data_IF_699035257535
#
_entry.id   IF_699035257535
#
_cell.length_a   1.000
_cell.length_b   1.000
_cell.length_c   1.000
_cell.angle_alpha   90.00
_cell.angle_beta   90.00
_cell.angle_gamma   90.00
#
_symmetry.space_group_name_H-M   'P 1'
#
loop_
_entity.id
_entity.type
_entity.pdbx_description
1 polymer ?
#
# COMPACT_ATOMS: atom_id res chain seq x y z
N UNK A 1 2.60 -25.70 4.58
CA UNK A 1 2.90 -24.16 3.32
C UNK A 1 2.93 -25.06 2.18
N UNK A 2 2.14 -25.13 1.39
CA UNK A 2 2.12 -25.69 0.32
C UNK A 2 2.67 -24.95 -1.07
N UNK A 3 3.53 -25.39 -1.52
CA UNK A 3 4.25 -24.35 -2.68
C UNK A 3 3.65 -25.59 -4.18
N UNK A 4 2.91 -24.76 -4.59
CA UNK A 4 2.41 -24.52 -5.64
C UNK A 4 3.00 -24.23 -7.30
N UNK A 5 3.78 -25.39 -8.08
CA UNK A 5 4.78 -25.32 -9.08
C UNK A 5 3.75 -25.33 -10.22
N UNK A 6 3.86 -24.43 -11.21
CA UNK A 6 3.26 -23.69 -12.02
C UNK A 6 4.08 -24.41 -13.54
N UNK A 7 4.70 -25.21 -14.59
CA UNK A 7 5.70 -25.30 -14.97
C UNK A 7 4.53 -25.35 -16.56
N UNK A 8 4.98 -24.18 -17.15
CA UNK A 8 4.53 -24.39 -18.57
C UNK A 8 5.92 -24.40 -19.55
N UNK A 9 5.91 -26.26 -20.14
CA UNK A 9 6.72 -26.14 -21.26
C UNK A 9 8.37 -26.53 -20.89
N UNK A 10 8.85 -25.65 -20.26
CA UNK A 10 10.25 -25.85 -20.00
C UNK A 10 11.10 -25.02 -18.84
N UNK A 11 9.80 -23.89 -18.30
CA UNK A 11 10.57 -23.43 -17.08
C UNK A 11 9.34 -23.69 -15.81
N UNK A 12 9.92 -24.19 -15.21
CA UNK A 12 9.30 -24.02 -13.48
C UNK A 12 9.13 -22.83 -12.66
N UNK A 13 8.64 -21.56 -12.99
CA UNK A 13 9.11 -20.69 -12.12
C UNK A 13 8.53 -20.88 -10.69
N UNK A 14 9.36 -20.45 -9.64
CA UNK A 14 8.39 -19.98 -8.60
C UNK A 14 7.03 -19.06 -8.31
N UNK A 15 6.49 -19.47 -8.74
CA UNK A 15 5.35 -18.40 -8.73
C UNK A 15 5.49 -17.81 -7.23
N UNK A 16 5.98 -16.63 -6.91
CA UNK A 16 6.13 -15.81 -5.82
C UNK A 16 4.33 -15.37 -5.56
N UNK A 17 3.83 -16.03 -4.39
CA UNK A 17 2.75 -16.06 -4.01
C UNK A 17 2.88 -14.73 -2.34
N UNK A 18 2.25 -13.39 -2.97
CA UNK A 18 2.10 -12.67 -1.75
C UNK A 18 1.01 -12.88 -0.97
N UNK A 19 1.70 -12.47 0.56
CA UNK A 19 0.98 -12.41 1.72
C UNK A 19 0.39 -11.35 1.99
N UNK A 20 -1.20 -10.89 1.79
CA UNK A 20 -1.62 -9.81 2.16
C UNK A 20 -2.31 -10.31 3.42
N UNK A 21 -1.81 -8.93 4.42
CA UNK A 21 -2.82 -8.57 5.53
C UNK A 21 -4.04 -8.06 5.57
N UNK A 22 -4.78 -8.73 6.26
CA UNK A 22 -6.46 -8.13 6.74
C UNK A 22 -6.58 -7.46 7.80
N UNK A 23 -7.46 -6.79 8.41
CA UNK A 23 -8.19 -6.98 9.39
C UNK A 23 -9.92 -6.51 8.94
N UNK A 24 -10.28 -7.18 9.78
CA UNK A 24 -12.03 -7.12 9.82
C UNK A 24 -12.28 -6.69 11.18
N UNK A 25 -13.03 -5.13 11.29
CA UNK A 25 -14.33 -5.36 12.09
C UNK A 25 -15.24 -5.64 12.32
N UNK A 26 -15.63 -6.95 13.08
CA UNK A 26 -17.03 -7.31 12.85
C UNK A 26 -18.56 -6.26 12.86
N UNK A 27 -19.20 -6.88 12.67
CA UNK A 27 -20.40 -6.61 12.99
C UNK A 27 -20.96 -6.73 14.23
N UNK A 28 -21.45 -6.17 15.18
CA UNK A 28 -22.16 -6.30 16.41
C UNK A 28 -23.16 -6.98 16.22
N UNK A 29 -24.38 -7.61 15.36
CA UNK A 29 -25.67 -8.15 15.01
C UNK A 29 -24.63 -9.89 14.78
N UNK A 30 -25.11 -11.04 15.26
CA UNK A 30 -24.68 -11.97 15.78
C UNK A 30 -24.16 -12.91 14.01
N UNK A 31 -25.02 -11.98 13.33
CA UNK A 31 -24.87 -12.87 11.50
C UNK A 31 -24.64 -11.64 10.49
N UNK A 32 -23.54 -11.46 10.54
CA UNK A 32 -23.20 -10.52 9.30
C UNK A 32 -23.94 -10.49 8.06
N UNK A 33 -24.01 -9.49 7.01
CA UNK A 33 -24.60 -9.59 6.01
C UNK A 33 -24.00 -9.73 5.07
N UNK A 34 -22.79 -9.68 4.75
CA UNK A 34 -21.47 -9.53 3.94
C UNK A 34 -19.92 -8.84 4.57
N UNK A 35 -19.39 -8.14 3.95
CA UNK A 35 -18.10 -7.18 4.02
C UNK A 35 -18.44 -6.23 3.38
N UNK A 36 -18.07 -5.02 3.60
CA UNK A 36 -18.12 -3.97 3.04
C UNK A 36 -16.03 -3.74 3.18
N UNK A 37 -15.42 -3.54 1.91
CA UNK A 37 -14.27 -3.20 1.50
C UNK A 37 -13.62 -1.97 1.52
N UNK A 38 -12.79 -1.39 2.46
CA UNK A 38 -12.50 0.00 2.67
C UNK A 38 -11.12 0.13 1.42
N UNK A 39 -11.05 1.01 0.93
CA UNK A 39 -9.88 1.46 0.47
C UNK A 39 -9.41 3.12 0.74
N UNK A 40 -8.65 3.20 1.64
CA UNK A 40 -8.37 4.36 1.97
C UNK A 40 -7.33 4.81 0.90
N UNK A 41 -7.55 6.51 1.62
CA UNK A 41 -6.00 7.04 0.63
C UNK A 41 -4.93 7.20 1.10
N UNK A 42 -3.89 7.46 0.09
CA UNK A 42 -2.78 7.97 0.88
C UNK A 42 -1.88 6.44 0.92
N UNK A 43 -1.05 6.46 -0.58
CA UNK A 43 0.01 5.43 -0.75
C UNK A 43 0.56 5.24 0.59
N UNK A 44 0.77 4.21 0.90
CA UNK A 44 2.31 4.01 1.73
C UNK A 44 1.83 3.67 3.06
N UNK A 45 0.55 4.26 3.81
CA UNK A 45 -0.27 3.99 5.13
C UNK A 45 -0.86 2.85 5.10
N UNK A 46 -0.75 2.69 6.20
CA UNK A 46 -1.31 1.50 7.34
C UNK A 46 -2.58 1.18 6.87
N UNK A 47 -3.75 1.24 5.89
CA UNK A 47 -4.71 0.97 5.95
C UNK A 47 -5.65 0.27 7.18
N UNK A 48 -4.70 -0.91 7.23
CA UNK A 48 -5.70 -1.25 8.65
C UNK A 48 -5.52 -0.62 10.00
N UNK A 49 -4.91 0.34 10.42
CA UNK A 49 -4.72 1.16 11.40
C UNK A 49 -6.02 2.21 10.97
N UNK A 50 -6.17 2.41 10.00
CA UNK A 50 -6.92 3.53 9.19
C UNK A 50 -8.54 2.95 9.44
N UNK A 51 -8.65 1.67 9.25
CA UNK A 51 -10.04 1.41 9.89
C UNK A 51 -10.44 0.92 11.18
N UNK A 52 -9.18 0.69 12.13
CA UNK A 52 -9.33 0.03 13.92
C UNK A 52 -9.79 1.18 14.39
N UNK A 53 -8.94 2.46 13.97
CA UNK A 53 -9.46 3.17 15.43
C UNK A 53 -10.55 4.07 15.43
N UNK A 54 -10.89 4.34 13.90
CA UNK A 54 -12.27 4.85 13.78
C UNK A 54 -13.39 3.22 13.47
N UNK A 55 -13.19 2.61 13.41
CA UNK A 55 -13.99 1.24 13.18
C UNK A 55 -15.29 1.30 14.00
N UNK A 56 -15.42 1.63 14.86
CA UNK A 56 -16.98 2.33 15.43
C UNK A 56 -17.85 3.14 14.56
N UNK A 57 -17.24 4.15 14.06
CA UNK A 57 -18.06 5.30 13.44
C UNK A 57 -18.68 4.41 12.62
N UNK A 58 -17.08 4.02 11.65
CA UNK A 58 -17.87 3.20 10.29
C UNK A 58 -19.16 2.13 10.53
N UNK A 59 -18.90 1.48 11.49
CA UNK A 59 -19.81 0.57 11.81
C UNK A 59 -21.43 1.57 11.98
N UNK A 60 -21.63 2.57 12.63
CA UNK A 60 -22.90 3.29 12.90
C UNK A 60 -22.89 3.91 11.27
N UNK A 61 -21.74 4.22 10.65
CA UNK A 61 -22.00 4.92 9.77
C UNK A 61 -22.68 4.44 8.56
N UNK A 62 -22.23 2.60 8.78
CA UNK A 62 -23.16 1.76 7.62
C UNK A 62 -23.80 0.51 8.10
N UNK A 63 -24.11 0.88 8.98
CA UNK A 63 -25.87 0.55 9.99
C UNK A 63 -25.21 -0.82 10.81
N UNK A 64 -24.36 -1.12 10.65
CA UNK A 64 -24.09 -2.45 11.69
C UNK A 64 -24.58 -3.57 11.15
N UNK A 65 -24.71 -3.78 9.93
CA UNK A 65 -25.30 -4.91 9.41
C UNK A 65 -24.08 -5.87 8.85
N UNK A 66 -23.08 -5.21 8.39
CA UNK A 66 -21.83 -5.81 7.70
C UNK A 66 -20.56 -5.52 8.49
N UNK A 67 -19.75 -6.66 8.35
CA UNK A 67 -18.27 -6.66 8.17
C UNK A 67 -18.34 -5.16 7.97
N UNK A 68 -16.69 -4.33 8.71
CA UNK A 68 -15.72 -3.98 7.68
C UNK A 68 -14.32 -4.43 7.64
N UNK A 69 -14.12 -4.38 5.97
CA UNK A 69 -12.64 -5.24 5.94
C UNK A 69 -11.92 -4.19 5.25
N UNK A 70 -10.59 -4.34 5.80
CA UNK A 70 -9.42 -3.49 4.81
C UNK A 70 -8.10 -4.38 5.02
N UNK A 71 -7.45 -4.20 3.76
CA UNK A 71 -5.90 -4.89 3.58
C UNK A 71 -5.24 -3.61 3.77
N UNK A 72 -3.70 -4.54 3.83
CA UNK A 72 -2.80 -3.14 3.47
C UNK A 72 -2.50 -3.82 2.06
N UNK A 73 -2.39 -2.72 0.85
CA UNK A 73 -2.07 -3.12 0.07
C UNK A 73 -0.51 -3.17 -0.69
N UNK A 74 0.10 -4.15 -1.63
CA UNK A 74 1.21 -4.00 -1.89
C UNK A 74 2.04 -3.29 -2.10
N UNK A 75 3.18 -3.40 -1.50
CA UNK A 75 3.89 -1.97 -1.56
C UNK A 75 4.22 -1.70 -0.17
N UNK A 76 3.14 -1.55 0.69
CA UNK A 76 2.59 -0.85 1.77
C UNK A 76 3.87 -1.74 3.03
N UNK A 77 4.50 -1.44 3.43
CA UNK A 77 5.10 -1.67 5.02
C UNK A 77 5.43 -3.59 4.75
N UNK A 78 4.73 -4.33 5.33
CA UNK A 78 4.72 -5.87 5.46
C UNK A 78 4.41 -6.24 4.33
N UNK A 79 3.85 -5.85 3.79
CA UNK A 79 3.33 -6.43 2.17
C UNK A 79 4.03 -6.09 1.28
N UNK A 80 5.54 -6.89 0.74
CA UNK A 80 6.51 -6.27 -0.28
C UNK A 80 6.61 -4.87 -0.12
N UNK A 81 7.61 -4.31 0.87
CA UNK A 81 7.60 -3.01 1.41
C UNK A 81 8.30 -2.45 0.00
N UNK A 82 7.93 -1.25 -0.69
CA UNK A 82 8.61 -0.61 -1.95
C UNK A 82 9.41 0.55 -0.93
N UNK A 83 10.64 0.37 -1.26
CA UNK A 83 11.65 1.68 -0.65
C UNK A 83 12.56 1.61 -1.93
N UNK A 84 12.88 2.85 -1.30
CA UNK A 84 13.95 3.33 -2.11
C UNK A 84 15.31 3.50 -1.42
N UNK A 85 15.23 3.80 -0.57
CA UNK A 85 16.46 3.66 0.48
C UNK A 85 16.46 2.86 1.81
N UNK A 86 17.58 2.64 2.19
CA UNK A 86 17.38 2.11 3.90
C UNK A 86 17.34 3.41 5.01
N UNK A 87 17.41 4.79 4.45
CA UNK A 87 17.52 5.28 5.40
C UNK A 87 16.11 6.90 5.31
N UNK A 88 15.74 6.85 6.77
CA UNK A 88 14.43 7.46 6.55
C UNK A 88 14.56 9.11 6.55
N UNK A 89 16.00 9.53 6.80
CA UNK A 89 16.45 10.70 6.11
C UNK A 89 16.74 11.10 4.79
N UNK A 90 17.41 9.85 4.04
CA UNK A 90 17.73 9.81 2.52
C UNK A 90 16.24 9.61 2.02
N UNK A 91 15.00 9.60 2.46
CA UNK A 91 13.65 9.15 1.47
C UNK A 91 13.17 10.08 1.91
N UNK A 92 13.24 11.10 3.43
CA UNK A 92 12.43 12.52 3.49
C UNK A 92 13.11 13.59 2.09
N UNK A 93 14.51 13.09 2.34
CA UNK A 93 15.25 14.47 1.49
C UNK A 93 14.96 13.98 0.07
N UNK A 94 14.63 13.05 -0.55
CA UNK A 94 14.14 12.90 -1.81
C UNK A 94 12.81 13.12 -2.11
N UNK A 95 11.50 13.02 -0.87
CA UNK A 95 10.37 13.88 -1.14
C UNK A 95 10.34 15.20 -1.18
N UNK A 96 11.79 15.79 -0.22
CA UNK A 96 11.35 17.35 -0.18
C UNK A 96 11.79 17.98 -1.56
N UNK A 97 13.18 17.30 -2.67
CA UNK A 97 13.08 18.47 -3.45
C UNK A 97 12.29 18.29 -4.65
N UNK A 98 11.24 18.50 -4.46
CA UNK A 98 9.78 18.81 -5.45
C UNK A 98 9.84 20.65 -5.25
N UNK A 99 10.06 21.38 -6.25
CA UNK A 99 10.25 22.82 -5.96
C UNK A 99 8.39 22.76 -6.70
N UNK A 100 7.89 23.94 -6.14
CA UNK A 100 6.73 24.45 -6.72
C UNK A 100 6.78 25.42 -7.27
N UNK A 101 6.76 26.03 -8.87
CA UNK A 101 6.75 27.36 -9.03
C UNK A 101 6.52 27.45 -10.47
N UNK A 102 6.79 28.44 -11.61
CA UNK A 102 6.42 28.78 -12.91
C UNK A 102 7.02 27.60 -13.59
N UNK A 103 6.23 27.12 -14.94
CA UNK A 103 6.15 25.96 -15.60
C UNK A 103 7.85 26.09 -16.04
N UNK A 104 8.11 27.53 -16.68
CA UNK A 104 9.47 27.90 -17.21
C UNK A 104 10.68 27.59 -16.22
N UNK A 105 10.57 27.53 -15.33
CA UNK A 105 11.96 28.24 -14.17
C UNK A 105 12.10 26.37 -13.32
N UNK A 106 11.33 25.82 -13.22
CA UNK A 106 11.09 24.63 -12.20
C UNK A 106 10.89 23.29 -13.03
N UNK A 107 10.47 23.09 -14.45
CA UNK A 107 10.28 21.79 -15.36
C UNK A 107 11.55 20.68 -15.10
N UNK A 108 12.46 21.40 -15.77
CA UNK A 108 13.65 20.69 -15.68
C UNK A 108 14.18 20.21 -14.29
N UNK A 109 14.68 21.10 -13.48
CA UNK A 109 14.58 20.74 -12.16
C UNK A 109 13.77 19.02 -11.67
N UNK A 110 12.90 19.42 -11.46
CA UNK A 110 11.73 18.62 -11.39
C UNK A 110 11.93 17.39 -11.93
N UNK A 111 12.19 17.31 -13.49
CA UNK A 111 12.56 16.15 -14.25
C UNK A 111 13.66 15.47 -13.97
N UNK A 112 14.89 16.35 -13.63
CA UNK A 112 16.29 15.89 -13.47
C UNK A 112 15.94 14.80 -11.80
N UNK A 113 15.80 15.88 -10.65
CA UNK A 113 15.14 15.46 -9.46
C UNK A 113 14.07 13.73 -9.82
N UNK A 114 13.13 13.81 -10.69
CA UNK A 114 12.46 12.70 -10.67
C UNK A 114 13.11 11.72 -11.22
N UNK A 115 13.75 12.11 -12.28
CA UNK A 115 14.58 11.30 -12.60
C UNK A 115 16.02 10.02 -11.76
N UNK A 116 16.37 11.24 -11.16
CA UNK A 116 17.25 10.71 -10.15
C UNK A 116 16.98 9.78 -9.21
N UNK A 117 15.64 10.52 -8.10
CA UNK A 117 14.87 9.82 -7.61
C UNK A 117 14.13 8.05 -8.19
N UNK A 118 13.71 8.24 -9.16
CA UNK A 118 13.74 6.81 -10.16
C UNK A 118 14.74 5.96 -10.38
N UNK A 119 16.10 6.45 -10.14
CA UNK A 119 17.45 5.34 -10.40
C UNK A 119 17.93 5.03 -8.98
N UNK A 120 17.71 5.80 -8.15
CA UNK A 120 17.82 5.02 -6.81
C UNK A 120 16.69 3.96 -6.37
N UNK A 121 15.20 4.07 -6.63
CA UNK A 121 14.29 3.14 -6.33
C UNK A 121 14.69 1.87 -7.35
N UNK A 122 14.92 2.45 -8.82
CA UNK A 122 15.07 1.37 -9.14
C UNK A 122 16.50 0.22 -9.41
N UNK A 123 17.22 0.70 -8.32
CA UNK A 123 18.32 -0.03 -8.04
C UNK A 123 18.43 -0.81 -6.41
N UNK A 124 17.03 -0.39 -6.00
CA UNK A 124 16.31 -0.94 -4.46
C UNK A 124 15.88 -2.42 -4.92
N UNK A 125 15.08 -2.71 -5.77
CA UNK A 125 13.99 -3.63 -6.32
C UNK A 125 14.73 -4.95 -6.82
#
# INVERSE_FOLDING_TARGET
MLRYFYCQTTACALIAWIILQLVRVPAPEKLSKGSISFKFRGSGFLARNTLVGPGAKFLAATGGDYDLVTFDPRGTRNTIPFNCTDDLTELFSLSDDFTIGTVSEVDGSNFAHAKHASSICAAYH
#
